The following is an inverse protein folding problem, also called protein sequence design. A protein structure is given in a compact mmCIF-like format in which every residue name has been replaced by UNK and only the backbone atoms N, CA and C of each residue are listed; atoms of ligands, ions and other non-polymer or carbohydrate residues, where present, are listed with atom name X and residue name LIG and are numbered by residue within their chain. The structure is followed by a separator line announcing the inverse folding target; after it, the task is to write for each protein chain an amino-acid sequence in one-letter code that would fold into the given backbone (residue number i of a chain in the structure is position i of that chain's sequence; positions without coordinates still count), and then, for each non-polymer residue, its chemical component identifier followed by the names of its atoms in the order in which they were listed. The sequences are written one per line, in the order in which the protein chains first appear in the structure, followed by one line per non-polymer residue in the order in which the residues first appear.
data_IF_594816134087
#
_entry.id   IF_594816134087
#
_cell.length_a   1.000
_cell.length_b   1.000
_cell.length_c   1.000
_cell.angle_alpha   90.00
_cell.angle_beta   90.00
_cell.angle_gamma   90.00
#
_symmetry.space_group_name_H-M   'P 1'
#
loop_
_entity.id
_entity.type
_entity.pdbx_description
1 polymer ?
#
# COMPACT_ATOMS: atom_id res chain seq x y z
N UNK A 1 3.18 -22.07 -6.14
CA UNK A 1 2.50 -21.76 -5.66
C UNK A 1 2.66 -20.25 -5.59
N UNK A 2 2.63 -19.89 -6.08
CA UNK A 2 3.02 -18.74 -5.98
C UNK A 2 2.02 -17.84 -5.71
N UNK A 3 1.95 -17.28 -5.27
CA UNK A 3 0.74 -16.57 -4.43
C UNK A 3 1.45 -15.40 -5.43
N UNK A 4 0.36 -14.95 -5.66
CA UNK A 4 0.37 -13.85 -6.70
C UNK A 4 1.23 -12.57 -5.94
N UNK A 5 1.18 -11.92 -5.64
CA UNK A 5 1.18 -10.65 -5.51
C UNK A 5 1.38 -10.32 -4.11
N UNK A 6 3.02 -10.46 -3.27
CA UNK A 6 2.49 -10.38 -2.31
C UNK A 6 2.46 -8.87 -2.01
N UNK A 7 1.43 -7.83 -1.02
CA UNK A 7 1.94 -6.46 -0.91
C UNK A 7 3.37 -6.23 0.04
N UNK A 8 3.68 -5.39 -0.55
CA UNK A 8 4.91 -5.02 0.25
C UNK A 8 4.88 -3.49 1.52
N UNK A 9 5.27 -3.69 2.55
CA UNK A 9 5.12 -2.90 3.31
C UNK A 9 4.87 -1.17 3.13
N UNK A 10 3.80 -0.50 3.71
CA UNK A 10 3.70 0.91 3.42
C UNK A 10 4.79 1.96 3.08
N UNK A 11 5.57 1.85 4.04
CA UNK A 11 6.75 2.73 3.41
C UNK A 11 7.34 2.41 1.93
N UNK A 12 7.79 0.96 2.00
CA UNK A 12 8.02 0.15 0.92
C UNK A 12 7.39 1.13 -0.58
N UNK A 13 6.12 1.06 -0.43
CA UNK A 13 5.24 0.72 -1.46
C UNK A 13 5.21 2.29 -1.58
N UNK A 14 5.62 3.41 -0.66
CA UNK A 14 4.85 4.60 -0.84
C UNK A 14 6.28 4.99 -1.87
N UNK A 15 7.63 4.79 -1.24
CA UNK A 15 8.54 5.07 -1.86
C UNK A 15 9.05 4.65 -3.33
N UNK A 16 8.14 3.49 -3.95
CA UNK A 16 8.28 2.91 -5.19
C UNK A 16 7.70 3.47 -5.69
N UNK A 17 6.26 4.20 -5.26
CA UNK A 17 5.17 4.77 -6.12
C UNK A 17 5.85 6.45 -6.48
N UNK A 18 6.31 6.91 -5.36
CA UNK A 18 6.85 8.28 -5.93
C UNK A 18 8.25 7.92 -6.53
N UNK A 19 8.59 6.80 -6.64
CA UNK A 19 10.07 6.82 -7.97
C UNK A 19 9.41 6.46 -8.84
N UNK A 20 8.57 5.18 -9.14
CA UNK A 20 8.28 4.97 -10.31
C UNK A 20 7.33 5.16 -10.92
N UNK A 21 6.14 5.32 -10.07
CA UNK A 21 4.56 5.72 -10.59
C UNK A 21 3.29 4.42 -10.15
N UNK A 22 2.40 4.34 -10.14
CA UNK A 22 1.35 3.24 -9.86
C UNK A 22 1.63 2.40 -10.90
N UNK A 23 2.08 2.76 -12.25
CA UNK A 23 2.04 1.36 -12.75
C UNK A 23 3.32 1.03 -12.94
N UNK A 24 4.07 1.40 -12.52
CA UNK A 24 5.36 0.69 -13.06
C UNK A 24 5.43 -0.54 -11.79
N UNK A 25 5.17 0.40 -10.60
CA UNK A 25 4.61 -0.38 -9.39
C UNK A 25 3.68 -2.06 -9.62
N UNK A 26 3.03 -1.60 -9.96
CA UNK A 26 1.98 -2.57 -10.13
C UNK A 26 2.73 -3.82 -11.09
N UNK A 27 3.59 -3.38 -12.37
CA UNK A 27 4.11 -3.98 -13.06
C UNK A 27 5.26 -5.01 -12.61
N UNK A 28 5.95 -4.25 -11.60
CA UNK A 28 6.70 -5.09 -10.13
C UNK A 28 6.30 -6.14 -9.84
N UNK A 29 5.01 -5.92 -9.28
CA UNK A 29 4.45 -6.78 -8.52
C UNK A 29 3.52 -7.80 -9.38
N UNK A 30 3.38 -7.78 -10.55
CA UNK A 30 2.27 -8.23 -11.59
C UNK A 30 0.83 -8.25 -10.92
N UNK A 31 0.69 -7.10 -10.97
CA UNK A 31 -1.21 -6.22 -10.23
C UNK A 31 -1.09 -5.15 -11.47
N UNK A 32 -2.60 -4.71 -12.04
CA UNK A 32 -2.47 -3.63 -11.84
C UNK A 32 -2.26 -2.11 -11.35
N UNK A 33 -2.28 -1.13 -11.84
CA UNK A 33 -2.11 0.13 -11.22
C UNK A 33 -3.59 0.51 -10.28
N UNK A 34 -4.91 -0.84 -10.41
CA UNK A 34 -5.68 -0.09 -9.91
C UNK A 34 -5.77 -0.66 -8.39
N UNK A 35 -4.81 -1.81 -8.66
CA UNK A 35 -4.44 -2.63 -7.28
C UNK A 35 -3.55 -2.03 -6.56
N UNK A 36 -2.53 -1.15 -7.36
CA UNK A 36 -1.72 -0.48 -6.56
C UNK A 36 -2.07 0.45 -5.45
N UNK A 37 -3.03 1.27 -6.41
CA UNK A 37 -3.95 2.34 -5.07
C UNK A 37 -4.43 1.84 -4.69
N UNK A 38 -5.21 0.20 -4.06
CA UNK A 38 -5.87 -0.44 -3.90
C UNK A 38 -4.87 -0.34 -2.09
N UNK A 39 -3.71 -0.80 -2.77
CA UNK A 39 -3.19 -1.17 -1.29
C UNK A 39 -2.83 0.23 -0.44
N UNK A 40 -2.78 1.41 -1.25
CA UNK A 40 -2.29 2.65 -0.81
C UNK A 40 -3.22 2.89 0.28
N UNK A 41 -4.50 2.93 -0.73
CA UNK A 41 -6.03 3.08 0.05
C UNK A 41 -5.88 2.62 1.53
N UNK A 42 -5.85 1.12 1.55
CA UNK A 42 -5.91 0.39 2.51
C UNK A 42 -5.05 0.48 3.81
N UNK A 43 -3.92 0.49 3.43
CA UNK A 43 -2.68 1.61 4.05
C UNK A 43 -2.96 2.73 4.93
N UNK A 44 -3.41 3.27 3.84
CA UNK A 44 -4.01 5.06 4.91
C UNK A 44 -5.06 4.93 5.83
N UNK A 45 -5.94 3.96 5.95
CA UNK A 45 -7.08 3.56 6.20
C UNK A 45 -6.69 3.16 7.78
N UNK A 46 -5.43 2.31 7.56
CA UNK A 46 -5.37 1.46 8.21
C UNK A 46 -4.65 2.37 9.53
N UNK A 47 -3.94 3.32 8.80
CA UNK A 47 -3.30 4.24 9.65
C UNK A 47 -3.67 5.35 10.41
N UNK A 48 -5.16 5.14 10.02
CA UNK A 48 -5.81 6.58 10.34
C UNK A 48 -6.72 5.77 11.41
N UNK A 49 -7.24 4.80 11.65
CA UNK A 49 -8.03 3.82 12.58
C UNK A 49 -6.81 4.10 13.58
N UNK A 50 -5.66 3.45 13.40
CA UNK A 50 -4.52 3.14 14.55
C UNK A 50 -4.80 4.61 15.73
N UNK A 51 -4.34 5.94 14.69
CA UNK A 51 -4.32 7.35 15.16
C UNK A 51 -5.53 7.53 15.85
N UNK A 52 -6.67 6.80 15.47
CA UNK A 52 -8.17 7.06 16.22
C UNK A 52 -8.07 6.57 17.50
N UNK A 53 -7.70 5.21 17.39
CA UNK A 53 -7.60 4.34 18.59
C UNK A 53 -6.52 4.65 19.61
N UNK A 54 -5.30 5.93 19.30
CA UNK A 54 -4.76 6.25 20.46
C UNK A 54 -4.91 7.23 20.67
N UNK A 55 -5.70 8.43 20.20
CA UNK A 55 -6.24 9.03 20.74
C UNK A 55 -7.67 8.55 21.35
N UNK A 56 -8.17 8.01 21.55
CA UNK A 56 -9.41 7.54 22.00
C UNK A 56 -9.00 7.26 23.23
N UNK A 57 -7.38 5.87 23.49
CA UNK A 57 -7.19 5.60 24.38
C UNK A 57 -5.98 6.55 25.26
N UNK A 58 -5.50 7.78 24.31
CA UNK A 58 -4.49 8.89 24.84
C UNK A 58 -5.89 9.29 26.40
#
# INVERSE_FOLDING_TARGET
MLRKAERPPYEKLKAEIAEQGYCAVGRKYGVSDNAVRKWVRFYERQAERERMDEALMG
#
